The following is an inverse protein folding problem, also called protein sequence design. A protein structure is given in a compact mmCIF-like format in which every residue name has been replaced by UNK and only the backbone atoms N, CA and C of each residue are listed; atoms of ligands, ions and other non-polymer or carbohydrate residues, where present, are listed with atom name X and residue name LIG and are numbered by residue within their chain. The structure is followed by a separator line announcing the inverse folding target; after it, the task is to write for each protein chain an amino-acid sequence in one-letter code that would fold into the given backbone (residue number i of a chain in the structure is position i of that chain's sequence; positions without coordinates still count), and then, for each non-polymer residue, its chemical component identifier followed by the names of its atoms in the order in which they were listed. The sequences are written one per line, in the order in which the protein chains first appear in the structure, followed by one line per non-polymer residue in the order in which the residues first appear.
data_IF_768466811404
#
_entry.id   IF_768466811404
#
_cell.length_a   1.000
_cell.length_b   1.000
_cell.length_c   1.000
_cell.angle_alpha   90.00
_cell.angle_beta   90.00
_cell.angle_gamma   90.00
#
_symmetry.space_group_name_H-M   'P 1'
#
loop_
_entity.id
_entity.type
_entity.pdbx_description
1 polymer ?
#
# COMPACT_ATOMS: atom_id res chain seq x y z
N UNK A 1 -2.94 -6.80 4.97
CA UNK A 1 -1.72 -6.40 3.78
C UNK A 1 -2.21 -5.82 2.93
N UNK A 2 -1.51 -4.86 2.25
CA UNK A 2 -1.65 -4.42 0.77
C UNK A 2 -1.33 -5.49 -0.33
N UNK A 3 -2.34 -5.50 -0.89
CA UNK A 3 -1.58 -6.87 -2.17
C UNK A 3 -0.59 -6.14 -2.99
N UNK A 4 -0.44 -4.74 -3.54
CA UNK A 4 0.28 -4.06 -4.02
C UNK A 4 2.07 -4.23 -3.44
N UNK A 5 1.97 -4.39 -1.95
CA UNK A 5 2.92 -4.47 -1.47
C UNK A 5 3.95 -5.88 -1.35
N UNK A 6 2.92 -6.64 -1.73
CA UNK A 6 3.15 -8.34 -1.99
C UNK A 6 3.58 -8.67 -3.32
N UNK A 7 3.05 -7.91 -4.39
CA UNK A 7 2.66 -7.94 -5.55
C UNK A 7 4.67 -7.36 -6.03
N UNK A 8 4.81 -6.15 -5.44
CA UNK A 8 6.09 -5.86 -5.56
C UNK A 8 7.33 -6.09 -5.69
N UNK A 9 6.85 -7.19 -3.96
CA UNK A 9 7.86 -7.94 -3.21
C UNK A 9 7.94 -9.04 -4.08
N UNK A 10 7.35 -9.97 -4.15
CA UNK A 10 7.34 -11.50 -4.36
C UNK A 10 6.98 -11.63 -6.07
N UNK A 11 6.44 -10.83 -6.72
CA UNK A 11 6.32 -11.02 -8.18
C UNK A 11 7.17 -10.22 -8.54
N UNK A 12 7.55 -8.95 -9.04
CA UNK A 12 8.02 -7.52 -9.38
C UNK A 12 9.59 -8.08 -9.88
N UNK A 13 9.59 -7.57 -7.55
CA UNK A 13 11.18 -7.68 -7.23
C UNK A 13 12.07 -8.78 -7.13
N UNK A 14 11.54 -9.82 -6.65
CA UNK A 14 11.70 -11.24 -6.35
C UNK A 14 11.70 -12.24 -7.94
N UNK A 15 10.41 -12.73 -8.48
CA UNK A 15 11.01 -13.82 -9.53
C UNK A 15 11.08 -12.77 -10.68
N UNK A 16 10.42 -11.65 -11.49
CA UNK A 16 10.51 -11.39 -12.24
C UNK A 16 11.88 -10.76 -12.55
N UNK A 17 12.18 -10.19 -11.80
CA UNK A 17 14.50 -9.25 -11.94
C UNK A 17 14.50 -10.54 -11.70
N UNK A 18 14.60 -11.78 -10.91
CA UNK A 18 15.42 -12.61 -10.76
C UNK A 18 15.58 -13.07 -12.30
N UNK A 19 14.14 -14.21 -12.86
CA UNK A 19 14.21 -14.53 -14.74
C UNK A 19 14.73 -13.11 -15.22
N UNK A 20 14.68 -11.64 -15.44
CA UNK A 20 15.43 -11.02 -16.34
C UNK A 20 16.54 -11.16 -16.28
N UNK A 21 17.77 -11.12 -15.24
CA UNK A 21 19.24 -11.68 -14.70
C UNK A 21 19.38 -12.86 -15.31
N UNK A 22 18.71 -14.20 -15.05
CA UNK A 22 18.77 -15.12 -15.70
C UNK A 22 18.73 -15.11 -17.26
N UNK A 23 18.04 -14.15 -17.80
CA UNK A 23 17.75 -14.08 -19.44
C UNK A 23 18.83 -12.80 -20.15
N UNK A 24 19.59 -12.84 -19.43
CA UNK A 24 21.01 -11.64 -19.38
C UNK A 24 20.02 -10.18 -19.80
N UNK A 25 19.35 -9.64 -19.07
CA UNK A 25 19.03 -8.27 -18.91
C UNK A 25 19.63 -7.95 -17.68
N UNK A 26 19.89 -6.40 -17.66
CA UNK A 26 20.81 -5.64 -16.89
C UNK A 26 19.63 -5.12 -15.85
N UNK A 27 18.84 -4.69 -16.22
CA UNK A 27 17.73 -3.96 -15.48
C UNK A 27 16.14 -4.44 -15.68
N UNK A 28 15.26 -4.68 -15.03
CA UNK A 28 13.68 -4.20 -15.06
C UNK A 28 13.17 -2.31 -14.95
N UNK A 29 12.55 -2.41 -15.52
CA UNK A 29 11.75 -1.10 -16.05
C UNK A 29 10.65 -1.26 -15.47
N UNK A 30 9.89 0.25 -14.08
CA UNK A 30 8.22 -0.32 -14.09
C UNK A 30 7.92 1.04 -14.47
N UNK A 31 6.92 1.21 -14.45
CA UNK A 31 6.04 2.70 -14.17
C UNK A 31 5.74 2.95 -12.90
N UNK A 32 6.54 2.78 -11.96
CA UNK A 32 6.18 3.32 -10.53
C UNK A 32 6.78 4.91 -10.50
N UNK A 33 5.60 5.91 -10.05
CA UNK A 33 5.90 7.49 -9.52
C UNK A 33 6.61 7.69 -8.15
N UNK A 34 7.98 6.97 -8.65
CA UNK A 34 9.19 6.82 -7.73
C UNK A 34 10.51 7.27 -8.31
N UNK A 35 11.42 7.46 -7.71
CA UNK A 35 12.98 7.31 -7.98
C UNK A 35 13.64 7.12 -7.35
N UNK A 36 15.08 6.50 -8.55
CA UNK A 36 15.85 6.02 -7.35
C UNK A 36 17.02 6.75 -7.58
N UNK A 37 18.30 7.02 -6.35
CA UNK A 37 18.96 7.35 -6.45
C UNK A 37 19.97 7.10 -5.64
N UNK A 38 21.67 6.94 -6.45
CA UNK A 38 22.27 6.14 -6.32
C UNK A 38 23.21 7.00 -4.79
N UNK A 39 24.10 7.26 -3.69
CA UNK A 39 24.01 8.51 -2.44
C UNK A 39 25.50 8.23 -3.01
N UNK A 40 26.01 9.14 -2.43
CA UNK A 40 27.87 9.38 -2.02
C UNK A 40 28.36 8.35 -1.64
N UNK A 41 27.68 7.32 -0.47
CA UNK A 41 28.37 6.35 0.10
C UNK A 41 27.98 4.78 -0.82
N UNK A 42 27.60 5.24 -1.64
CA UNK A 42 27.99 4.18 -2.83
C UNK A 42 25.95 3.19 -2.57
N UNK A 43 25.30 3.48 -1.33
CA UNK A 43 23.85 2.99 -1.55
C UNK A 43 22.92 3.60 -2.28
N UNK A 44 21.93 2.93 -2.71
CA UNK A 44 20.65 3.17 -3.35
C UNK A 44 19.40 3.72 -2.62
N UNK A 45 18.81 4.27 -2.80
CA UNK A 45 17.13 5.23 -2.33
C UNK A 45 17.22 5.62 -2.73
N UNK A 46 15.24 5.31 -2.51
CA UNK A 46 13.78 5.66 -2.97
C UNK A 46 13.53 6.95 -2.76
N UNK A 47 13.44 7.82 -3.82
CA UNK A 47 12.94 9.43 -3.42
C UNK A 47 11.58 9.76 -4.18
N UNK A 48 10.66 10.33 -3.17
CA UNK A 48 9.33 10.36 -3.86
C UNK A 48 9.33 11.24 -5.16
N UNK A 49 8.41 11.20 -6.14
CA UNK A 49 8.46 11.35 -7.42
C UNK A 49 8.34 12.51 -7.05
N UNK A 50 8.15 13.55 -8.61
CA UNK A 50 7.58 14.88 -8.68
C UNK A 50 6.33 15.21 -8.19
N UNK A 51 5.48 14.44 -8.18
CA UNK A 51 4.04 14.26 -8.75
C UNK A 51 3.60 13.37 -7.27
N UNK A 52 3.52 14.50 -6.07
CA UNK A 52 3.01 14.00 -4.68
C UNK A 52 1.46 13.40 -4.73
N UNK A 53 0.69 14.00 -5.85
CA UNK A 53 -0.64 13.08 -5.35
C UNK A 53 -0.52 11.50 -6.29
N UNK A 54 0.50 10.82 -6.78
CA UNK A 54 0.85 9.80 -7.72
C UNK A 54 1.60 9.20 -6.97
N UNK A 55 2.60 9.54 -6.15
CA UNK A 55 3.57 9.08 -5.51
C UNK A 55 3.69 7.61 -5.47
N UNK A 56 4.29 6.54 -5.41
CA UNK A 56 4.55 5.55 -4.95
C UNK A 56 5.28 5.12 -4.37
N UNK A 57 6.31 5.39 -3.39
CA UNK A 57 7.45 5.62 -2.87
C UNK A 57 6.74 3.90 -1.64
N UNK A 58 5.16 4.32 -1.37
CA UNK A 58 4.83 3.60 0.12
C UNK A 58 4.81 2.59 -0.34
N UNK A 59 4.37 2.05 -1.80
CA UNK A 59 4.17 0.61 -2.03
C UNK A 59 5.85 0.39 -2.35
N UNK A 60 7.00 0.61 -2.00
CA UNK A 60 8.41 0.46 -2.85
C UNK A 60 9.49 -0.33 -1.74
N UNK A 61 9.10 0.14 -0.21
CA UNK A 61 9.50 0.38 0.78
C UNK A 61 10.40 -0.84 1.39
N UNK A 62 10.18 -2.21 0.87
CA UNK A 62 10.84 -3.68 0.68
C UNK A 62 12.09 -3.64 0.00
N UNK A 63 12.20 -3.02 -1.41
CA UNK A 63 13.52 -3.32 -2.54
C UNK A 63 14.62 -3.22 -1.49
N UNK A 64 15.52 -4.13 -1.79
CA UNK A 64 16.46 -4.13 -1.49
C UNK A 64 17.74 -3.22 -1.62
N UNK A 65 18.81 -3.38 -1.55
CA UNK A 65 20.25 -2.98 -2.15
C UNK A 65 20.47 -3.17 -3.70
N UNK A 66 20.68 -4.40 -3.61
CA UNK A 66 20.94 -5.34 -4.89
C UNK A 66 19.25 -5.06 -6.02
N UNK A 67 18.37 -5.22 -5.56
CA UNK A 67 17.07 -5.20 -6.31
C UNK A 67 17.02 -3.44 -7.08
N UNK A 68 16.90 -2.59 -5.78
CA UNK A 68 17.45 -0.94 -6.19
C UNK A 68 18.61 -0.90 -7.33
N UNK A 69 19.85 -1.89 -7.56
CA UNK A 69 20.54 -1.02 -8.26
C UNK A 69 20.22 -1.77 -9.86
N UNK A 70 19.24 -2.61 -9.66
CA UNK A 70 19.00 -3.23 -10.99
C UNK A 70 17.61 -2.46 -11.61
N UNK A 71 17.07 -1.68 -11.22
CA UNK A 71 15.47 -0.80 -11.54
C UNK A 71 15.78 0.26 -12.04
N UNK A 72 14.58 0.72 -12.68
CA UNK A 72 14.66 1.89 -13.55
C UNK A 72 13.03 2.03 -13.09
N UNK A 73 13.19 3.74 -12.96
CA UNK A 73 12.11 4.19 -12.73
C UNK A 73 11.41 5.49 -13.14
N UNK A 74 11.68 5.24 -15.41
CA UNK A 74 11.45 6.27 -15.80
C UNK A 74 10.55 7.49 -15.77
N UNK A 75 9.73 7.26 -15.26
CA UNK A 75 8.68 8.22 -14.79
C UNK A 75 8.37 8.88 -13.53
N UNK A 76 9.46 9.10 -13.04
CA UNK A 76 9.56 9.39 -11.80
C UNK A 76 9.74 11.27 -11.37
N UNK A 77 10.49 11.47 -12.90
CA UNK A 77 10.59 12.83 -12.93
C UNK A 77 9.58 13.64 -13.56
N UNK A 78 8.53 12.62 -13.96
CA UNK A 78 7.41 13.54 -14.70
C UNK A 78 5.96 13.66 -13.99
N UNK A 79 5.22 14.45 -14.17
CA UNK A 79 3.88 14.76 -13.79
C UNK A 79 2.96 13.41 -15.15
N UNK A 80 1.75 13.71 -14.45
CA UNK A 80 1.16 12.34 -14.99
C UNK A 80 0.39 13.06 -16.41
N UNK A 81 0.81 14.44 -16.50
CA UNK A 81 0.22 14.71 -17.63
C UNK A 81 1.23 14.89 -18.86
N UNK A 82 2.41 15.27 -18.36
CA UNK A 82 3.94 14.68 -18.99
C UNK A 82 4.09 13.56 -19.85
N UNK A 83 3.83 12.43 -18.53
CA UNK A 83 3.60 11.06 -19.13
C UNK A 83 2.55 11.01 -20.29
N UNK A 84 1.36 11.22 -19.96
CA UNK A 84 0.62 11.04 -20.90
C UNK A 84 0.48 11.92 -22.38
N UNK A 85 1.26 12.80 -22.36
CA UNK A 85 1.79 13.33 -23.70
C UNK A 85 2.77 12.88 -24.79
N UNK A 86 3.79 12.38 -23.38
CA UNK A 86 5.06 11.20 -23.87
C UNK A 86 4.40 10.21 -24.55
N UNK A 87 3.00 9.57 -23.88
CA UNK A 87 2.77 8.47 -24.31
C UNK A 87 1.90 8.29 -25.71
N UNK A 88 1.44 9.61 -25.87
CA UNK A 88 0.29 9.89 -27.15
C UNK A 88 1.23 10.13 -28.20
N UNK A 89 2.15 11.08 -27.87
CA UNK A 89 3.48 11.73 -29.12
C UNK A 89 4.27 10.04 -29.55
N UNK A 90 4.34 9.10 -29.00
CA UNK A 90 4.83 7.50 -29.38
C UNK A 90 3.79 6.88 -29.94
N UNK A 91 2.74 7.10 -29.70
CA UNK A 91 1.28 6.22 -30.48
C UNK A 91 1.00 5.25 -29.35
N UNK A 92 1.12 5.25 -27.96
CA UNK A 92 0.35 4.30 -26.97
C UNK A 92 -0.77 4.72 -27.12
N UNK A 93 -1.60 3.77 -27.75
CA UNK A 93 -3.31 3.84 -27.81
C UNK A 93 -3.89 3.77 -26.40
N UNK A 94 -3.16 3.45 -25.68
CA UNK A 94 -3.54 3.40 -24.20
C UNK A 94 -3.40 4.66 -23.08
N UNK A 95 -2.77 6.03 -23.90
CA UNK A 95 -2.37 6.85 -22.89
C UNK A 95 -3.03 7.64 -22.44
N UNK A 96 -4.50 7.87 -22.97
CA UNK A 96 -5.79 8.28 -22.62
C UNK A 96 -6.64 7.27 -21.65
N UNK A 97 -6.49 6.19 -21.43
CA UNK A 97 -6.90 5.37 -20.08
C UNK A 97 -6.98 6.01 -19.06
N UNK A 98 -8.27 5.69 -18.00
CA UNK A 98 -7.79 6.60 -16.59
C UNK A 98 -7.02 5.29 -15.89
N UNK A 99 -6.17 6.22 -15.01
CA UNK A 99 -5.79 4.75 -14.05
C UNK A 99 -6.34 4.40 -13.37
N UNK A 100 -5.94 3.15 -13.19
CA UNK A 100 -6.24 1.84 -12.32
C UNK A 100 -6.46 2.30 -10.89
N UNK A 101 -7.36 2.91 -9.89
CA UNK A 101 -7.30 3.48 -8.78
C UNK A 101 -7.44 2.18 -8.08
N UNK A 102 -7.76 0.87 -8.43
CA UNK A 102 -8.00 0.23 -7.21
C UNK A 102 -6.93 -1.24 -7.78
N UNK A 103 -6.92 -2.33 -6.88
CA UNK A 103 -6.12 -3.59 -7.20
C UNK A 103 -6.75 -4.32 -8.67
N UNK A 104 -5.10 -3.92 -8.94
CA UNK A 104 -5.24 -4.92 -10.81
C UNK A 104 -5.95 -6.00 -11.24
N UNK A 105 -6.18 -6.84 -10.00
CA UNK A 105 -6.77 -7.87 -10.48
C UNK A 105 -7.97 -8.09 -9.60
N UNK A 106 -8.46 -7.07 -9.06
CA UNK A 106 -9.56 -7.09 -8.88
C UNK A 106 -10.67 -6.05 -9.29
N UNK A 107 -11.45 -5.99 -11.07
CA UNK A 107 -11.45 -5.26 -11.64
C UNK A 107 -12.99 -4.31 -11.04
N UNK A 108 -13.54 -5.58 -10.46
CA UNK A 108 -14.82 -5.15 -10.05
C UNK A 108 -14.89 -4.27 -8.71
N UNK A 109 -13.89 -4.17 -7.67
CA UNK A 109 -13.50 -4.18 -6.27
C UNK A 109 -14.60 -4.77 -5.09
N UNK A 110 -14.70 -6.05 -5.85
CA UNK A 110 -15.49 -6.85 -4.67
C UNK A 110 -14.26 -7.26 -3.99
N UNK A 111 -13.86 -6.98 -3.42
CA UNK A 111 -12.82 -7.80 -2.62
C UNK A 111 -12.98 -9.11 -1.37
N UNK A 112 -13.93 -8.81 -0.87
CA UNK A 112 -14.96 -9.72 -0.32
C UNK A 112 -15.37 -10.96 -1.11
N UNK A 113 -15.51 -10.82 -2.15
CA UNK A 113 -16.03 -11.67 -2.85
C UNK A 113 -15.15 -12.57 -3.63
N UNK A 114 -13.81 -11.54 -4.24
CA UNK A 114 -12.63 -12.07 -4.27
C UNK A 114 -11.70 -13.09 -3.61
N UNK A 115 -11.87 -12.57 -2.13
CA UNK A 115 -10.99 -13.75 -1.48
C UNK A 115 -12.21 -15.12 -0.96
N UNK A 116 -13.49 -14.68 -0.91
CA UNK A 116 -14.76 -15.99 -1.22
C UNK A 116 -14.07 -16.88 -2.09
N UNK A 117 -14.18 -16.38 -3.24
CA UNK A 117 -13.97 -17.15 -4.43
C UNK A 117 -12.42 -17.78 -4.72
N UNK A 118 -11.47 -17.03 -4.52
CA UNK A 118 -9.95 -17.39 -4.76
C UNK A 118 -9.43 -18.32 -3.41
N UNK A 119 -10.54 -18.33 -1.73
CA UNK A 119 -9.87 -19.26 -1.01
C UNK A 119 -11.32 -19.86 -0.02
N UNK A 120 -10.52 -20.84 0.48
CA UNK A 120 -11.41 -21.54 1.88
C UNK A 120 -12.08 -20.71 2.69
N UNK A 121 -12.03 -19.26 2.70
CA UNK A 121 -12.68 -18.00 3.47
C UNK A 121 -14.03 -18.52 3.52
N UNK A 122 -14.68 -18.83 4.48
CA UNK A 122 -16.09 -18.22 4.47
C UNK A 122 -16.11 -16.95 5.54
N UNK A 123 -17.16 -16.26 4.76
CA UNK A 123 -16.99 -15.28 5.48
C UNK A 123 -18.28 -15.12 6.75
N UNK A 124 -17.87 -15.30 7.88
CA UNK A 124 -18.98 -15.25 8.79
C UNK A 124 -19.00 -14.00 9.51
N UNK A 125 -20.99 -13.64 9.75
CA UNK A 125 -20.82 -12.65 10.44
C UNK A 125 -21.07 -12.41 11.84
N UNK A 126 -20.31 -11.48 12.26
CA UNK A 126 -20.04 -11.23 13.85
C UNK A 126 -20.67 -10.11 14.78
N UNK A 127 -20.12 -9.77 15.71
CA UNK A 127 -20.58 -8.44 16.80
C UNK A 127 -19.94 -6.87 16.29
N UNK A 128 -20.28 -5.86 15.89
CA UNK A 128 -19.79 -4.77 16.15
C UNK A 128 -19.99 -4.50 17.71
N UNK A 129 -18.43 -4.36 18.16
CA UNK A 129 -18.56 -3.73 19.86
C UNK A 129 -17.82 -1.92 19.81
N UNK A 130 -18.68 -1.52 20.96
CA UNK A 130 -17.55 -0.45 21.45
C UNK A 130 -16.23 -0.90 22.30
N UNK A 131 -16.03 0.67 21.81
CA UNK A 131 -13.90 0.30 22.67
C UNK A 131 -14.63 0.12 24.45
N UNK A 132 -15.90 -0.07 25.24
CA UNK A 132 -16.14 -0.98 26.10
C UNK A 132 -16.63 -1.92 26.41
N UNK A 133 -16.23 -2.80 24.65
CA UNK A 133 -17.11 -3.93 24.78
C UNK A 133 -18.38 -4.42 24.50
N UNK A 134 -19.49 -3.20 24.29
CA UNK A 134 -20.61 -3.81 24.68
C UNK A 134 -20.87 -3.84 22.84
N UNK A 135 -22.42 -4.71 22.77
CA UNK A 135 -22.36 -5.32 21.12
C UNK A 135 -23.59 -4.15 21.03
N UNK A 136 -22.88 -3.40 19.82
CA UNK A 136 -23.60 -2.43 19.23
C UNK A 136 -24.41 -2.58 18.08
N UNK A 137 -24.25 -3.69 18.09
CA UNK A 137 -24.74 -4.28 15.69
C UNK A 137 -24.09 -5.84 15.66
N UNK A 138 -24.12 -5.87 14.27
CA UNK A 138 -23.88 -7.23 13.45
C UNK A 138 -23.17 -6.73 12.21
N UNK A 139 -22.11 -7.37 12.12
CA UNK A 139 -21.57 -7.09 10.57
C UNK A 139 -21.36 -8.74 9.71
N UNK A 140 -21.40 -8.42 8.70
CA UNK A 140 -21.19 -9.43 7.40
C UNK A 140 -19.96 -10.44 7.44
N UNK A 141 -18.83 -9.50 8.46
CA UNK A 141 -17.65 -10.51 8.53
C UNK A 141 -16.52 -9.25 8.41
N UNK A 142 -15.41 -9.70 9.24
CA UNK A 142 -14.82 -9.13 9.43
C UNK A 142 -13.53 -8.61 8.00
N UNK A 143 -13.73 -9.21 6.96
CA UNK A 143 -13.01 -8.94 5.56
C UNK A 143 -13.98 -7.59 5.06
N UNK A 144 -14.95 -7.45 5.58
CA UNK A 144 -15.53 -6.63 5.15
C UNK A 144 -14.90 -5.14 5.46
N UNK A 145 -14.01 -4.74 6.28
CA UNK A 145 -13.88 -3.78 7.22
C UNK A 145 -12.66 -3.51 7.46
N UNK A 146 -11.94 -2.32 7.39
CA UNK A 146 -10.60 -2.03 7.34
C UNK A 146 -10.41 -0.70 8.73
N UNK A 147 -9.61 -1.35 8.91
CA UNK A 147 -9.82 -0.21 11.03
C UNK A 147 -9.27 1.71 9.92
N UNK A 148 -10.02 2.34 10.68
CA UNK A 148 -10.27 3.98 10.07
C UNK A 148 -11.14 4.08 9.62
N UNK A 149 -11.88 3.01 8.88
CA UNK A 149 -13.07 3.06 7.30
C UNK A 149 -14.11 3.85 8.59
N UNK A 150 -14.69 4.74 8.22
CA UNK A 150 -16.06 5.40 8.46
C UNK A 150 -16.93 5.09 7.99
N UNK A 151 -17.45 4.89 6.63
CA UNK A 151 -18.59 4.78 5.40
C UNK A 151 -18.98 3.14 5.17
N UNK A 152 -20.21 2.78 5.22
CA UNK A 152 -20.39 1.43 4.87
C UNK A 152 -20.24 0.53 6.18
N UNK A 153 -20.72 1.01 7.58
CA UNK A 153 -20.59 0.20 8.47
C UNK A 153 -21.87 -0.31 8.72
N UNK A 154 -23.09 0.34 8.17
CA UNK A 154 -24.55 0.04 8.28
C UNK A 154 -25.26 -0.05 10.05
N UNK A 155 -24.22 0.75 10.67
CA UNK A 155 -24.87 1.28 12.09
C UNK A 155 -25.22 2.95 12.25
N UNK A 156 -26.37 2.98 12.94
CA UNK A 156 -27.57 4.15 13.05
C UNK A 156 -27.02 4.71 14.60
N UNK A 157 -25.74 5.25 14.57
CA UNK A 157 -25.03 5.60 15.68
C UNK A 157 -25.58 7.11 16.29
N UNK A 158 -25.77 8.05 15.27
CA UNK A 158 -26.66 9.44 15.51
C UNK A 158 -24.99 10.22 15.57
N UNK A 159 -23.88 9.82 15.53
CA UNK A 159 -22.66 10.65 15.16
C UNK A 159 -21.62 10.05 14.31
N UNK A 160 -20.77 10.58 13.64
CA UNK A 160 -19.52 9.76 13.02
C UNK A 160 -18.98 8.33 14.17
N UNK A 161 -18.75 7.47 13.15
CA UNK A 161 -17.73 6.37 14.14
C UNK A 161 -16.99 5.83 13.06
N UNK A 162 -15.99 4.95 13.65
CA UNK A 162 -14.61 4.67 13.03
C UNK A 162 -14.56 3.20 13.56
N UNK A 163 -14.34 2.51 12.50
CA UNK A 163 -13.29 1.13 13.11
C UNK A 163 -12.28 1.40 13.60
N UNK A 164 -12.30 0.95 14.94
CA UNK A 164 -10.95 1.21 15.52
C UNK A 164 -9.86 0.09 15.78
N UNK A 165 -10.56 -1.27 15.69
CA UNK A 165 -9.78 -2.53 15.55
C UNK A 165 -10.71 -3.88 15.15
N UNK A 166 -9.91 -4.92 14.80
CA UNK A 166 -10.28 -5.90 13.93
C UNK A 166 -9.48 -6.47 14.63
N UNK A 167 -11.14 -7.76 15.52
CA UNK A 167 -10.61 -8.75 16.30
C UNK A 167 -10.67 -10.36 15.91
N UNK A 168 -9.61 -10.52 14.76
CA UNK A 168 -10.09 -11.99 14.57
C UNK A 168 -10.35 -13.27 15.43
N UNK A 169 -9.74 -13.20 16.77
CA UNK A 169 -9.98 -14.24 17.12
C UNK A 169 -11.35 -14.46 17.99
N UNK A 170 -12.18 -13.39 18.11
CA UNK A 170 -13.55 -13.24 18.00
C UNK A 170 -14.48 -12.93 17.67
N UNK A 171 -13.83 -12.81 16.45
CA UNK A 171 -14.69 -12.12 14.50
C UNK A 171 -15.53 -11.06 15.63
N UNK A 172 -15.11 -10.11 16.05
CA UNK A 172 -15.42 -8.47 16.24
C UNK A 172 -14.33 -7.47 15.23
N UNK A 173 -15.77 -6.60 15.44
CA UNK A 173 -15.13 -5.34 14.82
C UNK A 173 -15.51 -3.91 15.83
N UNK A 174 -14.42 -3.21 16.38
CA UNK A 174 -14.24 -2.46 17.49
C UNK A 174 -14.75 -1.06 16.45
N UNK A 175 -16.00 -0.37 17.45
CA UNK A 175 -15.98 0.80 16.64
C UNK A 175 -16.02 1.57 18.05
N UNK A 176 -15.32 2.65 17.42
CA UNK A 176 -15.12 3.94 18.34
C UNK A 176 -15.24 5.32 17.55
N UNK A 177 -14.79 6.41 18.26
CA UNK A 177 -15.14 7.60 18.11
C UNK A 177 -13.79 8.08 17.06
N UNK A 178 -13.58 9.40 16.57
CA UNK A 178 -12.31 9.66 15.42
C UNK A 178 -10.66 9.21 16.51
N UNK A 179 -11.14 9.87 17.68
CA UNK A 179 -10.06 10.10 19.02
C UNK A 179 -9.78 8.78 19.19
N UNK A 180 -10.02 7.72 18.93
CA UNK A 180 -9.88 6.27 19.23
C UNK A 180 -9.12 5.51 17.97
N UNK A 181 -8.29 6.19 16.97
CA UNK A 181 -8.18 5.51 15.61
C UNK A 181 -6.71 5.80 15.74
N UNK A 182 -6.27 6.76 17.37
CA UNK A 182 -4.90 7.52 16.56
C UNK A 182 -4.13 6.89 18.02
N UNK A 183 -2.70 6.86 17.59
CA UNK A 183 -2.16 6.42 18.62
C UNK A 183 -0.60 6.61 18.90
N UNK A 184 -0.15 7.64 19.63
CA UNK A 184 0.68 8.52 20.12
C UNK A 184 2.08 7.76 19.41
N UNK A 185 2.02 6.26 19.58
CA UNK A 185 3.28 5.52 19.18
C UNK A 185 2.73 4.29 18.03
N UNK A 186 3.92 3.67 17.09
CA UNK A 186 4.00 3.10 16.11
C UNK A 186 5.46 2.30 16.81
N UNK A 187 4.66 0.72 16.43
CA UNK A 187 6.36 -0.55 16.52
C UNK A 187 6.28 -0.94 15.51
N UNK A 188 7.74 -0.77 14.90
CA UNK A 188 8.02 -1.61 13.61
C UNK A 188 9.03 -2.52 13.60
N UNK A 189 8.96 -3.96 12.61
CA UNK A 189 10.23 -4.76 12.75
C UNK A 189 10.19 -5.00 11.58
N UNK A 190 11.23 -5.88 11.29
CA UNK A 190 11.96 -6.09 9.83
C UNK A 190 12.40 -4.67 9.28
N UNK A 191 12.57 -3.86 9.38
CA UNK A 191 13.25 -2.82 8.77
C UNK A 191 14.08 -2.95 7.75
N UNK A 192 14.12 -2.13 6.58
CA UNK A 192 14.02 -2.17 5.59
C UNK A 192 15.37 -0.93 5.39
N UNK A 193 16.27 -0.44 5.71
CA UNK A 193 16.98 0.74 5.60
C UNK A 193 17.99 0.61 4.13
N UNK A 194 17.07 1.78 3.47
CA UNK A 194 17.78 2.51 2.21
C UNK A 194 18.85 2.91 2.11
N UNK A 195 18.89 4.37 2.55
CA UNK A 195 19.69 5.69 2.63
C UNK A 195 20.95 4.94 3.92
N UNK A 196 20.90 4.16 4.66
CA UNK A 196 21.78 3.97 5.77
C UNK A 196 21.75 2.56 6.14
N UNK A 197 23.31 2.11 6.11
CA UNK A 197 23.35 0.80 6.52
C UNK A 197 22.22 -0.22 7.73
N UNK A 198 22.06 0.94 8.82
CA UNK A 198 21.53 0.86 10.06
C UNK A 198 21.17 1.74 10.91
N UNK A 199 20.33 2.41 11.81
CA UNK A 199 19.94 3.23 12.66
C UNK A 199 20.82 3.22 13.77
N UNK A 200 21.84 4.28 14.18
CA UNK A 200 22.59 4.43 15.36
C UNK A 200 21.88 5.33 16.00
N UNK A 201 21.09 5.24 17.13
CA UNK A 201 20.51 6.36 18.17
C UNK A 201 19.35 6.49 17.65
N UNK A 202 19.08 7.35 18.36
CA UNK A 202 17.40 8.38 17.82
C UNK A 202 17.54 9.09 15.94
N UNK A 203 16.41 8.95 15.59
CA UNK A 203 16.48 9.70 14.13
C UNK A 203 15.27 10.46 14.23
N UNK A 204 15.24 11.63 14.07
CA UNK A 204 13.73 12.79 13.70
C UNK A 204 13.38 12.05 12.17
N UNK A 205 12.61 11.53 11.91
CA UNK A 205 11.67 10.66 10.51
C UNK A 205 10.24 11.33 10.47
N UNK A 206 9.43 11.34 9.45
CA UNK A 206 8.16 11.47 8.60
C UNK A 206 7.68 10.04 8.36
N UNK A 207 6.96 9.42 8.99
CA UNK A 207 6.13 8.65 9.14
C UNK A 207 5.08 8.18 8.40
N UNK A 208 4.80 7.41 7.09
CA UNK A 208 3.53 7.22 6.43
C UNK A 208 3.09 5.75 6.46
N UNK A 209 2.19 5.37 7.41
CA UNK A 209 1.49 4.62 7.73
C UNK A 209 0.62 3.91 6.57
N UNK A 210 -0.30 4.48 5.83
CA UNK A 210 -0.63 4.10 4.84
C UNK A 210 -0.59 5.18 3.51
N UNK A 211 -0.86 4.80 2.10
CA UNK A 211 -1.12 5.25 0.95
C UNK A 211 -1.43 7.17 1.32
N UNK A 212 -2.89 7.54 1.51
CA UNK A 212 -3.15 8.31 1.73
C UNK A 212 -2.70 9.78 3.13
N UNK A 213 -1.93 8.73 3.80
CA UNK A 213 -1.27 9.00 5.43
C UNK A 213 0.03 10.58 4.25
N UNK A 214 -0.09 11.61 5.16
CA UNK A 214 0.86 12.89 4.80
C UNK A 214 2.02 12.30 5.33
N UNK A 215 2.63 12.29 6.65
CA UNK A 215 3.58 11.58 7.17
C UNK A 215 3.56 12.96 8.30
#
# INVERSE_FOLDING_TARGET
PNPCIACNRYVKWESLLKRSLEIGADYIATGHYARIHQLSNGRYTICNSVTARKDQTYALYNLTQDQLSHTLLPIGDYTKDQVREIASKIGITVAKKPDSMEICFIPDNDYAGFITRETDYTSVPGNFIDVNGNVIGRHQGIIHYTVGQRKGLGLALGKPAFVVAIRPETNEVVIGDNSDVFSPKLYANNLNFMSIPSLEGEMRAKGKIRYSHEG
#
